data_IF_834624376026
#
_entry.id   IF_834624376026
#
_cell.length_a   1.000
_cell.length_b   1.000
_cell.length_c   1.000
_cell.angle_alpha   90.00
_cell.angle_beta   90.00
_cell.angle_gamma   90.00
#
_symmetry.space_group_name_H-M   'P 1'
#
loop_
_entity.id
_entity.type
_entity.pdbx_description
1 polymer ?
#
# COMPACT_ATOMS: atom_id res chain seq x y z
N UNK A 1 -17.25 19.92 -0.42
CA UNK A 1 -16.42 19.47 0.55
C UNK A 1 -15.81 18.14 0.06
N UNK A 2 -14.27 17.67 -0.49
CA UNK A 2 -13.87 16.43 -0.61
C UNK A 2 -13.97 15.71 0.36
N UNK A 3 -14.42 14.16 0.00
CA UNK A 3 -14.08 13.11 1.04
C UNK A 3 -13.02 12.90 1.27
N UNK A 4 -12.60 12.59 2.81
CA UNK A 4 -11.34 12.31 3.48
C UNK A 4 -10.92 10.75 2.45
N UNK A 5 -9.40 11.57 1.97
CA UNK A 5 -8.64 10.71 1.32
C UNK A 5 -7.15 10.25 1.59
N UNK A 6 -7.17 9.03 1.96
CA UNK A 6 -5.75 8.45 2.61
C UNK A 6 -4.59 8.58 1.62
N UNK A 7 -3.73 8.70 1.85
CA UNK A 7 -2.11 8.60 0.66
C UNK A 7 -1.74 7.21 0.57
N UNK A 8 -1.53 6.57 -0.34
CA UNK A 8 -1.22 5.31 -0.38
C UNK A 8 -0.09 4.91 -1.71
N UNK A 9 1.15 4.09 -1.33
CA UNK A 9 2.06 3.51 -2.43
C UNK A 9 1.34 2.36 -3.26
N UNK A 10 0.92 1.87 -4.28
CA UNK A 10 0.65 1.02 -4.91
C UNK A 10 2.32 0.15 -5.43
N UNK A 11 1.98 -1.07 -4.69
CA UNK A 11 3.24 -1.68 -4.82
C UNK A 11 3.24 -3.33 -5.17
N UNK A 12 3.62 -4.46 -6.09
CA UNK A 12 3.66 -5.36 -6.42
C UNK A 12 4.57 -6.23 -5.73
N UNK A 13 3.89 -6.89 -5.02
CA UNK A 13 4.78 -8.30 -3.87
C UNK A 13 5.05 -9.08 -4.35
N UNK A 14 5.77 -9.93 -4.53
CA UNK A 14 6.33 -11.33 -4.35
C UNK A 14 5.37 -12.37 -3.40
N UNK A 15 4.42 -13.49 -3.58
CA UNK A 15 3.60 -14.05 -2.52
C UNK A 15 4.41 -14.39 -1.78
N UNK A 16 5.21 -14.82 -1.56
CA UNK A 16 5.96 -15.43 -0.31
C UNK A 16 6.38 -14.15 0.47
N UNK A 17 7.03 -13.20 0.05
CA UNK A 17 7.69 -12.34 0.65
C UNK A 17 6.25 -11.08 1.54
N UNK A 18 5.37 -11.43 1.30
CA UNK A 18 4.30 -10.61 1.55
C UNK A 18 4.20 -10.64 3.32
N UNK A 19 4.24 -11.41 4.03
CA UNK A 19 4.09 -11.66 5.20
C UNK A 19 5.46 -10.95 5.77
N UNK A 20 6.64 -10.97 5.30
CA UNK A 20 7.76 -10.76 6.17
C UNK A 20 8.00 -9.05 5.60
N UNK A 21 7.60 -8.48 4.88
CA UNK A 21 7.36 -7.15 4.45
C UNK A 21 6.31 -6.43 5.24
N UNK A 22 4.82 -7.52 5.41
CA UNK A 22 4.09 -6.58 6.27
C UNK A 22 4.45 -6.48 7.67
N UNK A 23 5.47 -7.46 8.14
CA UNK A 23 6.40 -7.24 9.38
C UNK A 23 6.76 -5.83 9.76
N UNK A 24 7.55 -5.81 8.53
CA UNK A 24 8.64 -4.86 8.71
C UNK A 24 8.27 -3.55 8.43
N UNK A 25 7.07 -3.03 7.26
CA UNK A 25 6.08 -1.73 7.31
C UNK A 25 5.52 -1.48 8.77
N UNK A 26 4.65 -2.47 9.28
CA UNK A 26 4.26 -2.38 10.25
C UNK A 26 5.32 -1.53 11.35
N UNK A 27 6.56 -2.21 11.75
CA UNK A 27 7.88 -1.68 13.08
C UNK A 27 7.84 -0.04 12.34
N UNK A 28 7.74 -0.08 11.49
CA UNK A 28 7.67 2.18 10.59
C UNK A 28 6.43 2.21 11.22
N UNK A 29 5.49 2.06 11.45
CA UNK A 29 3.93 2.05 11.05
C UNK A 29 3.23 2.58 9.91
N UNK A 30 3.46 1.68 9.22
CA UNK A 30 3.39 1.19 7.87
C UNK A 30 2.52 0.52 7.71
N UNK A 31 1.02 0.17 7.21
CA UNK A 31 0.13 -0.44 6.73
C UNK A 31 0.07 -1.75 5.51
N UNK A 32 -0.02 -2.45 5.70
CA UNK A 32 -0.14 -3.58 4.18
C UNK A 32 -1.27 -3.67 4.18
N UNK A 33 -2.22 -3.29 3.13
CA UNK A 33 -3.76 -3.82 2.25
C UNK A 33 -3.67 -4.50 0.95
N UNK A 34 -4.15 -5.93 0.87
CA UNK A 34 -3.97 -6.09 -0.73
C UNK A 34 -5.01 -6.04 -1.43
N UNK A 35 -4.93 -5.33 -2.60
CA UNK A 35 -5.65 -4.41 -3.43
C UNK A 35 -7.36 -5.86 -3.31
N UNK A 36 -7.08 -6.67 -3.80
CA UNK A 36 -7.98 -7.34 -3.87
C UNK A 36 -9.08 -7.58 -2.34
N UNK A 37 -8.66 -7.67 -0.98
CA UNK A 37 -9.60 -7.60 -0.15
C UNK A 37 -9.84 -6.07 0.47
N UNK A 38 -9.07 -5.05 0.02
CA UNK A 38 -9.19 -3.58 0.45
C UNK A 38 -10.96 -3.13 0.77
N UNK A 39 -11.22 -2.46 1.44
CA UNK A 39 -12.52 -2.57 2.11
C UNK A 39 -12.74 -0.86 0.43
N UNK A 40 -11.75 -0.40 -0.31
CA UNK A 40 -11.85 0.31 -1.43
C UNK A 40 -12.65 0.15 -2.28
N UNK A 41 -12.39 -1.50 -2.34
CA UNK A 41 -12.69 -2.37 -4.03
C UNK A 41 -14.02 -3.06 -3.88
N UNK A 42 -15.06 -2.87 -4.75
CA UNK A 42 -16.55 -3.50 -4.41
C UNK A 42 -16.00 -4.80 -5.57
N UNK A 43 -14.77 -4.96 -6.12
CA UNK A 43 -14.95 -5.91 -7.53
C UNK A 43 -13.30 -6.20 -7.14
N UNK A 44 -13.12 -6.61 -6.13
CA UNK A 44 -11.63 -6.84 -5.03
C UNK A 44 -10.69 -7.98 -6.32
N UNK A 45 -10.77 -8.85 -6.77
CA UNK A 45 -10.28 -9.70 -7.78
C UNK A 45 -9.92 -8.89 -9.25
N UNK A 46 -11.32 -8.43 -9.32
CA UNK A 46 -11.06 -7.36 -10.75
C UNK A 46 -10.01 -6.33 -10.65
N UNK A 47 -10.50 -5.58 -9.51
CA UNK A 47 -9.22 -4.19 -9.25
C UNK A 47 -7.83 -4.71 -9.02
N UNK A 48 -7.47 -5.59 -8.22
CA UNK A 48 -6.50 -6.17 -8.41
C UNK A 48 -5.72 -6.52 -9.36
N UNK A 49 -6.26 -7.42 -10.51
CA UNK A 49 -5.93 -7.75 -11.72
C UNK A 49 -5.55 -6.65 -12.54
N UNK A 50 -6.26 -5.06 -12.64
CA UNK A 50 -6.37 -4.05 -13.39
C UNK A 50 -5.00 -3.38 -13.17
N UNK A 51 -4.95 -3.24 -12.05
CA UNK A 51 -3.98 -2.36 -11.02
C UNK A 51 -2.46 -3.23 -11.16
N UNK A 52 -2.12 -4.16 -11.16
CA UNK A 52 -1.04 -5.22 -11.16
C UNK A 52 -0.58 -5.36 -12.98
N UNK A 53 -1.78 -5.02 -13.84
CA UNK A 53 -1.86 -5.71 -15.70
C UNK A 53 -1.24 -4.25 -15.84
N UNK A 54 -1.93 -2.49 -15.34
CA UNK A 54 -1.48 -1.59 -15.75
C UNK A 54 0.07 -1.28 -15.04
N UNK A 55 0.13 -2.05 -13.66
CA UNK A 55 1.66 -1.59 -13.71
C UNK A 55 2.80 -2.18 -14.41
N UNK A 56 2.21 -3.09 -14.55
CA UNK A 56 3.83 -4.35 -15.81
C UNK A 56 3.79 -3.67 -16.88
N UNK A 57 2.54 -3.54 -17.46
CA UNK A 57 2.36 -2.85 -18.44
C UNK A 57 3.16 -1.31 -18.89
N UNK A 58 2.91 -0.54 -17.99
CA UNK A 58 3.98 0.49 -18.19
C UNK A 58 5.32 0.44 -18.26
N UNK A 59 5.63 -0.79 -17.53
CA UNK A 59 7.29 -0.99 -17.69
C UNK A 59 7.87 -2.13 -18.88
N UNK A 60 6.85 -2.35 -19.88
CA UNK A 60 7.42 -3.02 -20.99
C UNK A 60 8.45 -3.70 -21.01
N UNK A 61 8.20 -4.77 -20.17
CA UNK A 61 8.63 -6.11 -20.49
C UNK A 61 9.71 -5.76 -19.11
N UNK A 62 10.28 -4.57 -18.41
CA UNK A 62 11.38 -4.53 -17.33
C UNK A 62 10.65 -5.99 -16.29
N UNK A 63 9.47 -5.58 -16.00
CA UNK A 63 8.17 -6.22 -14.63
C UNK A 63 7.50 -7.24 -15.31
N UNK A 64 8.06 -8.21 -16.23
CA UNK A 64 7.47 -9.42 -16.64
C UNK A 64 7.33 -10.42 -15.46
N UNK A 65 8.21 -10.60 -14.38
CA UNK A 65 8.96 -11.35 -13.96
C UNK A 65 7.74 -11.25 -12.44
N UNK A 66 6.58 -9.69 -12.21
CA UNK A 66 5.84 -9.64 -11.26
C UNK A 66 4.11 -9.99 -11.99
N UNK A 67 4.21 -10.42 -12.89
CA UNK A 67 2.89 -10.57 -13.71
C UNK A 67 1.90 -11.47 -13.03
N UNK A 68 2.60 -12.26 -11.71
CA UNK A 68 2.13 -12.81 -11.30
C UNK A 68 1.88 -12.45 -9.78
N UNK A 69 2.53 -11.50 -8.99
CA UNK A 69 3.22 -10.98 -7.69
C UNK A 69 1.69 -9.99 -7.51
N UNK A 70 1.43 -10.27 -6.05
CA UNK A 70 0.33 -9.61 -5.27
C UNK A 70 0.20 -7.74 -5.22
N UNK A 71 -1.08 -7.42 -5.92
CA UNK A 71 -0.59 -5.72 -5.88
C UNK A 71 -1.55 -5.62 -4.42
N UNK A 72 -1.09 -4.65 -3.84
CA UNK A 72 -1.45 -4.29 -2.02
C UNK A 72 -0.52 -2.46 -2.21
N UNK A 73 -1.63 -1.85 -1.29
CA UNK A 73 -2.17 -0.60 -0.70
C UNK A 73 -1.05 -0.58 0.21
N UNK A 74 0.32 0.42 0.58
CA UNK A 74 0.95 0.66 1.61
C UNK A 74 0.14 1.77 2.16
N UNK A 75 -0.42 1.91 3.22
CA UNK A 75 -0.58 2.93 3.73
C UNK A 75 0.30 3.42 5.24
N UNK A 76 -0.14 4.97 5.21
CA UNK A 76 0.89 5.47 7.06
C UNK A 76 -0.32 4.99 7.74
N UNK A 77 0.30 4.96 9.07
CA UNK A 77 -0.91 4.81 10.14
C UNK A 77 -0.49 5.93 10.50
N UNK A 78 -0.79 6.30 12.23
CA UNK A 78 -1.37 7.00 12.63
C UNK A 78 -0.47 7.96 13.47
N UNK A 79 1.06 7.53 13.42
CA UNK A 79 1.79 8.26 14.19
C UNK A 79 2.01 9.29 13.42
N UNK A 80 1.88 8.93 11.60
CA UNK A 80 2.21 9.77 10.94
C UNK A 80 1.80 11.12 10.46
N UNK A 81 0.73 11.00 11.01
CA UNK A 81 -0.51 11.85 11.13
C UNK A 81 -0.11 13.15 12.39
N UNK A 82 0.58 12.45 13.38
CA UNK A 82 0.37 13.27 14.92
C UNK A 82 1.20 14.78 14.56
N UNK A 83 0.80 16.07 14.04
CA UNK A 83 1.00 16.96 13.59
C UNK A 83 -0.29 18.05 13.07
N UNK A 84 0.35 19.52 13.32
CA UNK A 84 0.22 20.23 12.23
C UNK A 84 0.34 20.71 10.35
N UNK A 85 1.36 19.81 10.52
CA UNK A 85 1.50 19.45 9.02
C UNK A 85 0.95 18.01 8.23
N UNK A 86 0.36 18.29 6.72
CA UNK A 86 0.56 16.83 6.71
C UNK A 86 1.30 16.27 6.37
N UNK A 87 1.36 14.84 6.09
CA UNK A 87 2.00 13.46 5.85
C UNK A 87 3.85 13.93 5.54
N UNK A 88 4.57 13.83 7.04
CA UNK A 88 5.82 14.33 7.08
C UNK A 88 6.63 13.71 5.77
N UNK A 89 7.66 14.31 5.31
CA UNK A 89 8.91 13.81 4.01
C UNK A 89 9.40 12.65 5.26
N UNK A 90 9.73 12.61 6.62
CA UNK A 90 10.37 11.36 6.92
C UNK A 90 9.71 10.02 6.65
N UNK A 91 8.36 10.61 6.69
CA UNK A 91 7.30 9.20 6.27
C UNK A 91 7.50 8.72 4.75
N UNK A 92 7.71 9.16 3.82
CA UNK A 92 8.21 8.66 2.65
C UNK A 92 9.24 8.41 2.66
N UNK A 93 10.36 9.19 3.46
CA UNK A 93 11.65 8.05 3.60
C UNK A 93 11.76 6.81 4.15
N UNK A 94 11.04 6.84 5.06
CA UNK A 94 10.66 5.68 5.80
C UNK A 94 10.13 4.54 4.59
N UNK A 95 9.36 4.85 4.13
CA UNK A 95 9.09 4.23 2.77
C UNK A 95 9.31 3.79 1.85
N UNK A 96 10.23 4.37 1.40
CA UNK A 96 11.17 4.04 0.09
C UNK A 96 12.19 3.44 1.06
N UNK A 97 13.01 3.38 1.76
CA UNK A 97 13.63 2.95 2.83
C UNK A 97 13.28 1.06 2.93
N UNK A 98 12.28 1.12 3.02
CA UNK A 98 11.62 -0.31 2.99
C UNK A 98 11.54 -1.13 2.14
N UNK A 99 10.81 -0.47 1.38
CA UNK A 99 10.58 -0.98 -0.37
C UNK A 99 11.62 -0.92 -1.33
N UNK A 100 13.11 -0.46 -0.66
CA UNK A 100 14.55 -0.57 -1.94
C UNK A 100 14.99 -1.52 -0.98
N UNK A 101 15.13 -2.39 0.05
CA UNK A 101 15.57 -3.24 0.99
C UNK A 101 15.34 -4.32 0.35
N UNK A 102 13.87 -4.25 0.25
CA UNK A 102 13.02 -5.77 -0.68
C UNK A 102 13.18 -5.47 -2.17
N UNK A 103 13.70 -4.71 -2.40
CA UNK A 103 14.08 -4.52 -3.84
C UNK A 103 13.98 -5.87 -4.92
N UNK A 104 14.55 -6.94 -4.58
CA UNK A 104 14.37 -7.96 -5.42
C UNK A 104 12.52 -8.73 -5.59
N UNK A 105 11.95 -8.15 -4.19
CA UNK A 105 11.10 -8.89 -3.74
C UNK A 105 9.74 -7.83 -4.99
N UNK A 106 9.80 -6.57 -3.95
CA UNK A 106 9.03 -6.04 -4.48
C UNK A 106 9.20 -4.84 -5.71
N UNK A 107 7.94 -4.34 -6.79
CA UNK A 107 7.95 -3.20 -7.45
C UNK A 107 7.37 -2.43 -6.93
N UNK A 108 7.36 -1.07 -7.52
CA UNK A 108 6.64 0.20 -6.95
C UNK A 108 6.86 0.82 -7.82
N UNK A 109 5.92 2.26 -8.23
CA UNK A 109 6.49 3.30 -8.97
C UNK A 109 6.03 4.39 -7.96
N UNK A 110 7.10 5.35 -7.74
CA UNK A 110 7.63 6.70 -6.99
C UNK A 110 6.07 7.45 -6.60
N UNK A 111 5.27 7.30 -6.86
CA UNK A 111 3.99 8.15 -6.53
C UNK A 111 3.44 7.42 -5.84
N UNK A 112 2.78 8.96 -4.87
CA UNK A 112 1.29 7.59 -3.74
C UNK A 112 0.11 8.61 -4.00
N UNK A 113 -0.84 7.52 -4.78
CA UNK A 113 -2.57 8.00 -5.06
C UNK A 113 -3.43 7.72 -3.58
N UNK A 114 -4.24 8.94 -3.91
CA UNK A 114 -5.25 9.11 -3.30
C UNK A 114 -6.57 8.31 -2.73
N UNK A 115 -6.68 7.37 -1.85
CA UNK A 115 -8.09 6.34 -1.94
C UNK A 115 -8.54 6.89 -0.68
N UNK A 116 -9.88 6.33 -0.88
CA UNK A 116 -10.38 6.68 0.56
C UNK A 116 -10.10 5.73 1.63
N UNK A 117 -10.35 6.21 2.54
CA UNK A 117 -9.73 5.37 3.87
C UNK A 117 -9.77 3.96 3.66
N UNK A 118 -8.80 3.09 3.70
CA UNK A 118 -8.49 2.04 3.56
C UNK A 118 -9.16 1.48 5.30
N UNK A 119 -9.73 1.12 5.51
CA UNK A 119 -10.30 1.04 7.58
C UNK A 119 -9.35 0.34 7.78
N UNK A 120 -8.85 0.73 9.11
CA UNK A 120 -7.94 -0.29 10.16
C UNK A 120 -8.66 -1.10 10.60
N UNK A 121 -7.97 -2.56 10.83
CA UNK A 121 -8.24 -3.44 11.56
C UNK A 121 -8.36 -3.36 12.86
N UNK A 122 -8.35 -2.05 13.29
CA UNK A 122 -8.98 -2.29 14.96
C UNK A 122 -9.88 -1.33 15.45
N UNK A 123 -10.45 -0.96 14.29
CA UNK A 123 -12.21 0.27 14.87
C UNK A 123 -13.49 -0.72 14.52
N UNK A 124 -12.94 -2.15 15.54
CA UNK A 124 -14.55 -2.78 15.59
C UNK A 124 -14.72 -2.92 17.31
N UNK A 125 -14.07 -2.10 17.81
CA UNK A 125 -13.86 -2.09 19.24
C UNK A 125 -14.85 -0.77 19.79
N UNK A 126 -14.70 0.04 19.32
CA UNK A 126 -15.38 1.15 19.87
C UNK A 126 -16.33 2.24 19.26
N UNK A 127 -16.84 1.74 18.33
CA UNK A 127 -18.63 1.75 17.86
C UNK A 127 -19.41 1.00 18.58
N UNK A 128 -19.30 0.79 20.35
CA UNK A 128 -20.35 0.46 21.02
C UNK A 128 -20.67 1.24 22.26
N UNK A 129 -20.76 2.66 22.21
CA UNK A 129 -21.19 2.97 23.31
C UNK A 129 -21.92 4.43 23.15
#
# INVERSE_FOLDING_TARGET
MRRPHQLVATVLVEPAALRDLELELMSSDLWVWPVATSAVSVDGERHAFQVRHRMVEAKRGEWDCAAAWTPVFVAFGASWYDGEEPLPWAAHVALWQVLAEHADRVRHGKRLIGVPHLGVPHDQVRQAK
#
